data_IF_011167181205
#
_entry.id   IF_011167181205
#
_cell.length_a   1.000
_cell.length_b   1.000
_cell.length_c   1.000
_cell.angle_alpha   90.00
_cell.angle_beta   90.00
_cell.angle_gamma   90.00
#
_symmetry.space_group_name_H-M   'P 1'
#
loop_
_entity.id
_entity.type
_entity.pdbx_description
1 polymer ?
#
# COMPACT_ATOMS: atom_id res chain seq x y z
N UNK A 1 -23.34 -13.11 14.52
CA UNK A 1 -24.91 -13.71 14.65
C UNK A 1 -25.92 -12.43 14.03
N UNK A 2 -26.65 -12.74 13.16
CA UNK A 2 -27.29 -11.73 12.48
C UNK A 2 -28.17 -10.58 13.48
N UNK A 3 -28.24 -9.77 13.36
CA UNK A 3 -29.00 -9.02 14.46
C UNK A 3 -30.66 -9.30 14.54
N UNK A 4 -31.19 -9.56 15.38
CA UNK A 4 -32.33 -10.23 15.49
C UNK A 4 -33.38 -9.18 15.48
N UNK A 5 -32.99 -7.82 15.60
CA UNK A 5 -33.82 -6.12 15.63
C UNK A 5 -34.11 -5.91 14.56
N UNK A 6 -34.79 -5.61 13.54
CA UNK A 6 -34.44 -3.84 12.69
C UNK A 6 -33.90 -2.90 13.23
N UNK A 7 -32.51 -2.14 12.57
CA UNK A 7 -32.48 -0.94 12.95
C UNK A 7 -33.12 -0.18 12.77
N UNK A 8 -32.87 1.01 13.86
CA UNK A 8 -33.68 2.04 13.93
C UNK A 8 -33.51 2.46 12.79
N UNK A 9 -34.86 3.42 12.47
CA UNK A 9 -35.08 4.17 11.15
C UNK A 9 -36.23 5.38 11.61
N UNK A 10 -36.00 6.23 10.81
CA UNK A 10 -37.15 7.46 10.74
C UNK A 10 -38.65 6.93 10.66
N UNK A 11 -39.57 8.00 10.76
CA UNK A 11 -40.96 7.68 10.66
C UNK A 11 -40.99 7.23 9.22
N UNK A 12 -41.69 6.59 8.66
CA UNK A 12 -42.20 5.63 7.27
C UNK A 12 -42.16 6.76 6.32
N UNK A 13 -43.10 8.50 6.57
CA UNK A 13 -43.30 9.14 5.75
C UNK A 13 -41.82 9.75 5.58
N UNK A 14 -41.32 10.43 6.74
CA UNK A 14 -40.13 10.88 6.59
C UNK A 14 -39.03 10.12 5.95
N UNK A 15 -39.20 8.75 5.93
CA UNK A 15 -38.07 7.74 5.03
C UNK A 15 -38.42 7.81 3.11
N UNK A 16 -40.00 8.08 3.13
CA UNK A 16 -40.16 8.47 1.65
C UNK A 16 -39.99 9.67 1.23
N UNK A 17 -40.29 10.93 2.12
CA UNK A 17 -39.26 12.00 1.41
C UNK A 17 -38.12 11.43 1.26
N UNK A 18 -37.26 11.35 2.29
CA UNK A 18 -35.46 11.09 1.52
C UNK A 18 -35.69 10.01 0.97
N UNK A 19 -35.92 8.98 0.45
CA UNK A 19 -36.09 8.34 -0.73
C UNK A 19 -35.96 9.06 -1.88
N UNK A 20 -36.90 9.56 -1.76
CA UNK A 20 -37.43 10.82 -2.89
C UNK A 20 -36.19 11.81 -3.37
N UNK A 21 -36.13 12.06 -2.57
CA UNK A 21 -34.82 13.44 -2.76
C UNK A 21 -33.58 13.14 -2.89
N UNK A 22 -33.02 12.29 -2.57
CA UNK A 22 -31.60 11.59 -2.53
C UNK A 22 -31.76 10.40 -3.65
N UNK A 23 -32.82 9.93 -4.16
CA UNK A 23 -32.77 9.02 -5.28
C UNK A 23 -32.12 7.81 -4.90
N UNK A 24 -31.36 7.12 -5.69
CA UNK A 24 -30.84 5.30 -5.46
C UNK A 24 -30.07 5.71 -4.11
N UNK A 25 -29.53 6.56 -3.89
CA UNK A 25 -28.83 6.49 -2.57
C UNK A 25 -29.39 6.54 -1.27
N UNK A 26 -30.91 7.04 -1.19
CA UNK A 26 -31.73 7.40 0.11
C UNK A 26 -31.87 6.17 0.77
N UNK A 27 -31.97 4.83 0.48
CA UNK A 27 -32.19 3.42 1.12
C UNK A 27 -30.80 3.21 2.26
N UNK A 28 -30.15 3.97 1.78
CA UNK A 28 -29.44 3.36 2.78
C UNK A 28 -29.36 3.83 4.11
N UNK A 29 -29.32 3.10 5.30
CA UNK A 29 -28.80 3.88 6.54
C UNK A 29 -27.52 3.86 7.11
N UNK A 30 -26.87 5.05 7.28
CA UNK A 30 -25.52 5.21 7.38
C UNK A 30 -24.62 5.44 8.66
N UNK A 31 -25.89 4.90 9.90
CA UNK A 31 -25.43 4.77 11.38
C UNK A 31 -24.94 3.61 11.34
N UNK A 32 -24.43 3.22 12.50
CA UNK A 32 -23.94 1.80 12.87
C UNK A 32 -25.21 1.54 14.28
N UNK A 33 -25.37 0.28 13.53
CA UNK A 33 -26.43 -0.77 14.91
C UNK A 33 -25.50 -2.04 15.26
N UNK A 34 -25.67 -2.07 16.67
CA UNK A 34 -25.80 -3.42 16.96
C UNK A 34 -25.97 -4.71 16.14
N UNK A 35 -24.87 -5.39 15.93
CA UNK A 35 -25.40 -6.56 15.14
C UNK A 35 -25.11 -6.29 13.82
N UNK A 36 -24.45 -5.43 13.14
CA UNK A 36 -24.10 -5.24 11.87
C UNK A 36 -23.03 -4.57 11.85
N UNK A 37 -22.46 -4.38 13.05
CA UNK A 37 -20.61 -3.81 13.59
C UNK A 37 -20.36 -5.55 14.10
N UNK A 38 -19.00 -5.62 14.08
CA UNK A 38 -18.39 -6.54 15.33
C UNK A 38 -18.27 -5.82 16.70
N UNK A 39 -18.65 -7.28 16.91
CA UNK A 39 -18.77 -7.05 18.92
C UNK A 39 -17.45 -6.00 19.01
N UNK A 40 -18.02 -5.63 20.53
CA UNK A 40 -16.94 -4.55 20.97
C UNK A 40 -15.43 -5.30 21.78
N UNK A 41 -16.31 -6.84 22.02
CA UNK A 41 -15.05 -7.80 22.17
C UNK A 41 -14.92 -8.65 21.38
N UNK A 42 -13.66 -8.79 21.13
CA UNK A 42 -12.90 -10.17 20.59
C UNK A 42 -12.38 -10.93 21.48
N UNK A 43 -12.63 -12.38 20.82
CA UNK A 43 -12.01 -13.61 21.28
C UNK A 43 -9.98 -13.18 20.94
N UNK A 44 -9.34 -13.97 21.92
CA UNK A 44 -7.79 -13.99 21.85
C UNK A 44 -7.77 -14.25 20.32
N UNK A 45 -6.94 -13.35 20.00
CA UNK A 45 -6.47 -14.52 18.21
C UNK A 45 -5.42 -15.43 18.19
N UNK A 46 -5.49 -15.94 17.36
CA UNK A 46 -3.62 -17.00 17.65
C UNK A 46 -3.62 -16.48 16.21
N UNK A 47 -2.42 -15.85 15.97
CA UNK A 47 -1.54 -15.25 14.47
C UNK A 47 -0.90 -16.25 14.32
N UNK A 48 -0.54 -16.14 13.09
CA UNK A 48 0.66 -17.10 12.35
C UNK A 48 1.88 -16.55 12.84
N UNK A 49 2.86 -17.20 12.94
CA UNK A 49 4.22 -16.44 12.67
C UNK A 49 5.18 -16.10 12.10
N UNK A 50 5.58 -14.96 11.91
CA UNK A 50 6.57 -14.37 11.03
C UNK A 50 7.55 -15.46 9.89
N UNK A 51 8.20 -15.13 8.94
CA UNK A 51 8.98 -15.85 7.87
C UNK A 51 10.38 -16.38 8.97
N UNK A 52 10.98 -15.36 9.67
CA UNK A 52 12.08 -15.85 10.87
C UNK A 52 11.97 -16.78 12.19
N UNK A 53 10.39 -17.21 12.17
CA UNK A 53 10.29 -18.08 13.92
C UNK A 53 10.68 -19.44 13.12
N UNK A 54 12.29 -19.41 13.12
CA UNK A 54 12.84 -20.63 12.62
C UNK A 54 13.85 -21.05 13.54
N UNK A 55 13.94 -22.30 13.94
CA UNK A 55 14.45 -22.74 15.14
C UNK A 55 16.44 -22.86 14.72
N UNK A 56 16.34 -23.31 13.96
CA UNK A 56 17.67 -23.66 12.82
C UNK A 56 17.91 -22.59 11.83
N UNK A 57 19.44 -22.49 11.02
CA UNK A 57 19.40 -21.51 10.16
C UNK A 57 19.01 -19.97 10.04
N UNK A 58 18.72 -19.45 10.99
CA UNK A 58 18.03 -18.24 11.14
C UNK A 58 19.07 -17.35 11.96
N UNK A 59 20.25 -17.00 11.74
CA UNK A 59 21.49 -16.31 11.81
C UNK A 59 20.60 -14.52 11.58
N UNK A 60 20.88 -13.61 12.62
CA UNK A 60 20.60 -12.36 12.08
C UNK A 60 21.46 -11.33 11.44
N UNK A 61 22.57 -11.75 11.10
CA UNK A 61 23.29 -11.48 10.41
C UNK A 61 23.30 -11.43 8.66
N UNK A 62 22.61 -12.57 8.41
CA UNK A 62 22.00 -12.93 7.10
C UNK A 62 20.75 -12.63 6.63
N UNK A 63 20.23 -12.05 7.18
CA UNK A 63 19.39 -11.33 7.11
C UNK A 63 18.68 -9.69 7.55
N UNK A 64 20.18 -9.36 8.38
CA UNK A 64 19.79 -7.48 8.53
C UNK A 64 20.33 -6.43 7.22
N UNK A 65 19.19 -6.62 6.50
CA UNK A 65 19.11 -5.24 5.20
C UNK A 65 19.73 -4.23 5.51
N UNK A 66 19.91 -4.00 7.17
CA UNK A 66 20.31 -2.16 7.41
C UNK A 66 21.50 -2.12 7.42
N UNK A 67 22.20 -3.55 7.52
CA UNK A 67 23.99 -3.21 7.70
C UNK A 67 24.15 -3.52 5.81
N UNK A 68 23.61 -3.87 4.86
CA UNK A 68 23.42 -4.39 3.73
C UNK A 68 23.63 -2.94 3.12
N UNK A 69 23.28 -2.00 3.40
CA UNK A 69 22.87 -0.71 3.05
C UNK A 69 24.60 -0.10 2.56
N UNK A 70 25.30 -0.24 1.52
CA UNK A 70 26.39 0.54 0.95
C UNK A 70 26.11 1.77 0.78
N UNK A 71 27.14 2.98 0.58
CA UNK A 71 27.48 4.23 0.62
C UNK A 71 27.01 4.11 -0.70
N UNK A 72 26.79 5.19 -0.99
CA UNK A 72 26.33 5.25 -2.56
C UNK A 72 27.24 5.87 -3.59
N UNK A 73 27.53 5.61 -4.93
CA UNK A 73 28.52 5.76 -5.65
C UNK A 73 28.54 6.43 -6.46
N UNK A 74 29.50 7.17 -5.84
CA UNK A 74 29.82 9.11 -6.57
C UNK A 74 30.30 8.92 -8.37
N UNK A 75 29.56 9.13 -9.36
CA UNK A 75 29.78 9.15 -10.39
C UNK A 75 30.42 10.33 -10.85
N UNK A 76 30.68 11.40 -10.59
CA UNK A 76 31.57 13.07 -10.57
C UNK A 76 31.53 13.60 -8.95
N UNK A 77 32.69 14.31 -9.26
CA UNK A 77 33.07 14.91 -7.93
C UNK A 77 33.99 16.13 -8.65
N UNK A 78 33.79 16.98 -7.80
CA UNK A 78 34.45 18.00 -8.17
C UNK A 78 35.95 18.12 -7.88
N UNK A 79 36.36 16.85 -6.63
CA UNK A 79 37.93 16.96 -6.60
C UNK A 79 38.73 16.11 -8.05
N UNK A 80 39.89 17.14 -8.05
CA UNK A 80 40.97 16.97 -9.55
C UNK A 80 41.94 15.86 -9.08
N UNK A 81 41.54 14.57 -9.46
CA UNK A 81 42.48 13.37 -9.58
C UNK A 81 43.59 13.81 -10.59
N UNK A 82 44.52 13.32 -10.47
CA UNK A 82 45.70 13.08 -11.54
C UNK A 82 44.70 12.39 -12.69
N UNK A 83 45.10 12.83 -13.69
CA UNK A 83 44.31 12.26 -15.04
C UNK A 83 45.00 10.96 -15.36
N UNK A 84 43.58 10.17 -15.90
CA UNK A 84 44.49 8.88 -16.94
C UNK A 84 43.90 9.15 -18.03
N UNK A 85 44.88 8.60 -18.94
CA UNK A 85 45.08 8.55 -20.76
C UNK A 85 44.01 8.82 -21.20
N UNK A 86 43.20 9.62 -21.93
CA UNK A 86 42.09 10.33 -22.80
C UNK A 86 41.75 8.90 -23.39
N UNK A 87 40.72 7.81 -23.20
CA UNK A 87 40.84 6.79 -24.31
C UNK A 87 39.11 7.62 -24.86
N UNK A 88 39.34 7.60 -26.49
CA UNK A 88 38.77 8.19 -27.33
C UNK A 88 36.73 7.81 -27.01
N UNK A 89 36.45 8.68 -26.37
CA UNK A 89 34.72 8.74 -26.11
C UNK A 89 33.45 8.51 -27.22
N UNK A 90 32.90 7.27 -27.68
CA UNK A 90 32.05 7.00 -29.09
C UNK A 90 30.89 8.46 -28.37
N UNK A 91 30.39 8.52 -29.88
CA UNK A 91 29.26 10.08 -29.47
C UNK A 91 28.04 9.65 -29.16
N UNK A 92 28.56 10.72 -27.77
CA UNK A 92 26.95 10.84 -26.81
C UNK A 92 25.50 10.43 -26.85
N UNK A 93 24.88 9.31 -27.29
CA UNK A 93 23.50 8.91 -27.09
C UNK A 93 23.43 9.64 -25.91
N UNK A 94 21.73 10.39 -26.53
CA UNK A 94 20.91 10.74 -24.67
C UNK A 94 20.60 9.42 -24.38
N UNK A 95 20.57 9.44 -23.28
CA UNK A 95 20.27 8.29 -22.62
C UNK A 95 18.73 8.94 -21.56
N UNK A 96 17.79 7.92 -21.66
CA UNK A 96 16.74 8.28 -20.64
C UNK A 96 17.01 7.84 -19.06
N UNK A 97 16.20 8.19 -18.09
CA UNK A 97 16.72 7.57 -17.10
C UNK A 97 15.79 5.81 -16.78
N UNK A 98 14.66 5.46 -18.33
CA UNK A 98 14.41 4.78 -18.40
C UNK A 98 13.45 4.34 -19.03
N UNK A 99 12.92 3.19 -19.45
CA UNK A 99 11.77 2.95 -20.23
C UNK A 99 10.66 4.03 -20.64
N UNK A 100 9.50 4.03 -21.78
CA UNK A 100 8.20 5.23 -21.24
C UNK A 100 7.80 3.81 -21.69
N UNK A 101 6.59 3.73 -20.91
CA UNK A 101 5.45 2.72 -21.29
C UNK A 101 4.13 3.43 -21.39
N UNK A 102 3.46 2.94 -22.60
CA UNK A 102 2.37 3.61 -23.20
C UNK A 102 1.14 2.27 -23.22
N UNK A 103 0.52 2.84 -21.54
CA UNK A 103 -0.53 1.59 -21.19
C UNK A 103 -1.54 1.35 -22.28
N UNK A 104 -1.82 2.56 -22.77
CA UNK A 104 -3.33 2.47 -23.84
C UNK A 104 -2.63 2.44 -25.46
N UNK A 105 -1.27 2.46 -25.35
CA UNK A 105 -1.60 1.91 -26.71
C UNK A 105 -1.93 0.59 -27.47
N UNK A 106 -2.54 0.88 -29.03
CA UNK A 106 -2.96 -0.04 -29.59
C UNK A 106 -2.32 -0.87 -29.89
N UNK A 107 -2.73 -2.06 -29.61
CA UNK A 107 -1.70 -3.47 -30.13
C UNK A 107 -1.44 -3.84 -31.92
#
# INVERSE_FOLDING_TARGET
MAAKVAPRDTIEIIQKIRNILLGSRGGQNYLRFEGLIAARTQPQPNLPDGPHAKLSANYYYARDARRQLEQPILIASDQKLIGAPASEQPARKFRTPGQVYAWDAPL
#
